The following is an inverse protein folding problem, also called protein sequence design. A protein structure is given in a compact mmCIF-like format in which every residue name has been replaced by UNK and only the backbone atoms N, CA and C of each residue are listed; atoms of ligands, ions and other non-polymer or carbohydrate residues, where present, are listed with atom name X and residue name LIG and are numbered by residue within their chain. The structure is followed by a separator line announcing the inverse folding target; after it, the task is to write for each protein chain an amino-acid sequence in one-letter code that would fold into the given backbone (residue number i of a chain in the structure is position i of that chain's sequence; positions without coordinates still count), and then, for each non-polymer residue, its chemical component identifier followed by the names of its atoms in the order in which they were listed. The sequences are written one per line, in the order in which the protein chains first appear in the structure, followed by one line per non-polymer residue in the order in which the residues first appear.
data_IF_292056496986
#
_entry.id   IF_292056496986
#
_cell.length_a   1.000
_cell.length_b   1.000
_cell.length_c   1.000
_cell.angle_alpha   90.00
_cell.angle_beta   90.00
_cell.angle_gamma   90.00
#
_symmetry.space_group_name_H-M   'P 1'
#
loop_
_entity.id
_entity.type
_entity.pdbx_description
1 polymer ?
#
# COMPACT_ATOMS: atom_id res chain seq x y z
N UNK A 1 20.59 -9.61 12.39
CA UNK A 1 20.81 -11.05 11.31
C UNK A 1 20.19 -10.57 10.23
N UNK A 2 20.53 -10.85 9.14
CA UNK A 2 19.70 -10.17 7.99
C UNK A 2 19.42 -11.72 7.84
N UNK A 3 17.81 -11.92 7.51
CA UNK A 3 17.18 -13.17 6.75
C UNK A 3 17.92 -13.71 5.52
N UNK A 4 17.83 -14.87 5.33
CA UNK A 4 18.21 -15.34 3.84
C UNK A 4 17.17 -15.09 2.91
N UNK A 5 17.02 -15.44 1.53
CA UNK A 5 15.83 -15.01 0.98
C UNK A 5 15.09 -16.45 1.11
N UNK A 6 15.39 -17.84 0.81
CA UNK A 6 14.32 -18.87 1.46
C UNK A 6 13.96 -18.61 3.14
N UNK A 7 14.53 -18.15 3.79
CA UNK A 7 13.76 -17.98 5.04
C UNK A 7 12.70 -16.42 5.00
N UNK A 8 12.98 -15.93 4.48
CA UNK A 8 12.01 -14.63 4.13
C UNK A 8 10.57 -14.93 3.29
N UNK A 9 11.04 -15.71 1.88
CA UNK A 9 10.15 -16.02 1.30
C UNK A 9 9.06 -17.46 2.46
N UNK A 10 9.38 -18.22 2.82
CA UNK A 10 8.85 -19.00 3.46
C UNK A 10 8.30 -18.60 4.93
N UNK A 11 8.47 -17.23 5.19
CA UNK A 11 8.05 -16.37 6.30
C UNK A 11 6.70 -15.69 5.65
N UNK A 12 7.06 -14.81 4.50
CA UNK A 12 5.58 -14.13 3.75
C UNK A 12 4.55 -15.59 3.28
N UNK A 13 5.31 -16.61 3.11
CA UNK A 13 4.09 -17.80 2.94
C UNK A 13 2.99 -17.79 4.08
N UNK A 14 3.69 -18.32 4.99
CA UNK A 14 3.37 -18.62 6.41
C UNK A 14 1.69 -17.25 6.70
N UNK A 15 2.65 -15.86 6.26
CA UNK A 15 1.78 -14.64 6.58
C UNK A 15 0.45 -14.53 5.76
N UNK A 16 0.81 -14.94 4.68
CA UNK A 16 0.28 -15.07 3.45
C UNK A 16 -1.55 -15.72 3.19
N UNK A 17 -0.51 -17.09 3.83
CA UNK A 17 -2.00 -18.18 4.60
C UNK A 17 -2.74 -17.51 5.59
N UNK A 18 -2.15 -17.22 6.96
CA UNK A 18 -2.79 -16.39 7.99
C UNK A 18 -3.61 -15.22 7.62
N UNK A 19 -3.28 -14.15 6.69
CA UNK A 19 -4.00 -13.20 6.28
C UNK A 19 -5.61 -14.23 5.25
N UNK A 20 -5.03 -15.09 4.50
CA UNK A 20 -6.39 -15.72 3.43
C UNK A 20 -7.40 -16.55 4.67
N UNK A 21 -6.68 -16.99 5.76
CA UNK A 21 -7.60 -17.57 6.40
C UNK A 21 -8.44 -16.56 7.94
N UNK A 22 -7.98 -15.32 7.86
CA UNK A 22 -8.48 -14.76 8.95
C UNK A 22 -9.69 -14.32 8.74
N UNK A 23 -10.53 -14.03 9.74
CA UNK A 23 -12.13 -13.94 10.02
C UNK A 23 -12.25 -12.93 11.05
N UNK A 24 -11.43 -11.62 11.19
CA UNK A 24 -11.41 -10.95 12.64
C UNK A 24 -12.84 -9.58 12.06
N UNK A 25 -13.44 -9.47 10.80
CA UNK A 25 -14.06 -8.56 10.39
C UNK A 25 -14.90 -9.03 10.00
N UNK A 26 -16.33 -8.99 10.73
CA UNK A 26 -17.44 -9.22 10.48
C UNK A 26 -17.82 -8.98 9.06
N UNK A 27 -18.24 -7.55 8.49
CA UNK A 27 -18.09 -7.00 7.30
C UNK A 27 -17.69 -7.74 6.43
N UNK A 28 -16.70 -8.68 6.37
CA UNK A 28 -15.41 -8.98 5.32
C UNK A 28 -15.63 -10.09 5.37
N UNK A 29 -15.87 -11.11 6.58
CA UNK A 29 -15.51 -12.12 6.67
C UNK A 29 -15.45 -13.34 5.34
N UNK A 30 -16.89 -12.86 4.48
CA UNK A 30 -16.70 -13.53 3.24
C UNK A 30 -14.97 -13.26 2.08
N UNK A 31 -14.59 -11.75 2.50
CA UNK A 31 -13.62 -11.69 1.57
C UNK A 31 -12.19 -12.35 1.86
N UNK A 32 -11.39 -12.70 0.95
CA UNK A 32 -10.31 -12.97 0.72
C UNK A 32 -9.22 -11.49 0.82
N UNK A 33 -8.29 -12.09 1.46
CA UNK A 33 -7.31 -11.09 1.55
C UNK A 33 -6.37 -10.81 0.84
N UNK A 34 -5.77 -9.62 0.10
CA UNK A 34 -5.03 -9.48 -0.75
C UNK A 34 -3.64 -9.15 -0.81
N UNK A 35 -2.82 -10.33 -0.55
CA UNK A 35 -1.17 -10.97 0.33
C UNK A 35 -0.50 -11.87 -0.10
N UNK A 36 0.00 -12.18 -1.36
CA UNK A 36 0.46 -13.03 -2.11
C UNK A 36 1.57 -12.39 -2.68
N UNK A 37 2.46 -13.28 -3.69
CA UNK A 37 3.56 -13.18 -4.19
C UNK A 37 3.21 -12.22 -5.05
N UNK A 38 1.86 -11.79 -5.64
CA UNK A 38 1.55 -11.18 -6.58
C UNK A 38 1.29 -9.56 -6.21
N UNK A 39 2.16 -9.08 -4.84
CA UNK A 39 2.07 -8.12 -4.49
C UNK A 39 3.34 -7.43 -4.83
N UNK A 40 4.59 -8.03 -4.96
CA UNK A 40 5.67 -8.05 -5.86
C UNK A 40 6.84 -8.55 -4.88
N UNK A 41 7.78 -7.78 -5.20
CA UNK A 41 9.27 -8.24 -4.67
C UNK A 41 9.36 -8.18 -3.60
N UNK A 42 9.99 -9.55 -2.49
CA UNK A 42 10.22 -9.60 -1.14
C UNK A 42 11.45 -9.22 -0.82
N UNK A 43 12.46 -8.23 -1.95
CA UNK A 43 13.53 -7.07 -1.69
C UNK A 43 13.21 -6.03 -2.53
N UNK A 44 11.77 -5.40 -2.28
CA UNK A 44 11.95 -4.26 -3.14
C UNK A 44 12.72 -2.71 -3.18
N UNK A 45 12.78 -2.33 -3.88
CA UNK A 45 13.17 -0.83 -3.79
C UNK A 45 12.24 0.19 -2.98
N UNK A 46 11.39 -0.30 -3.31
CA UNK A 46 10.46 1.05 -2.61
C UNK A 46 9.08 -0.06 -2.34
N UNK A 47 8.45 0.15 -1.12
CA UNK A 47 7.05 -0.53 -0.55
C UNK A 47 6.15 0.72 -0.61
N UNK A 48 4.80 0.18 -1.06
CA UNK A 48 3.95 1.07 -1.04
C UNK A 48 2.67 0.24 -0.45
N UNK A 49 2.18 1.53 0.17
CA UNK A 49 0.92 1.06 0.91
C UNK A 49 -0.43 1.87 0.68
N UNK A 50 -1.66 1.21 0.13
CA UNK A 50 -2.81 1.91 -0.19
C UNK A 50 -4.10 1.58 0.49
N UNK A 51 -4.62 2.40 0.99
CA UNK A 51 -5.85 1.90 1.83
C UNK A 51 -6.49 0.46 1.98
N UNK A 52 -6.80 -0.25 0.59
CA UNK A 52 -7.94 -1.21 0.83
C UNK A 52 -7.96 -1.68 -0.90
N UNK A 53 -8.06 -2.85 -1.21
CA UNK A 53 -8.57 -3.55 -2.59
C UNK A 53 -9.21 -3.13 -2.94
N UNK A 54 -9.35 -2.28 -4.12
CA UNK A 54 -10.95 -2.15 -4.71
C UNK A 54 -11.72 -3.33 -5.19
N UNK A 55 -12.61 -2.83 -4.72
CA UNK A 55 -13.79 -4.02 -5.62
C UNK A 55 -13.37 -4.54 -7.02
N UNK A 56 -13.48 -3.79 -8.12
CA UNK A 56 -13.01 -3.76 -9.70
C UNK A 56 -11.61 -3.97 -9.92
N UNK A 57 -11.08 -3.55 -9.09
CA UNK A 57 -9.30 -3.83 -8.99
C UNK A 57 -8.70 -5.14 -8.25
N UNK A 58 -7.99 -4.99 -7.47
CA UNK A 58 -7.01 -5.80 -6.52
C UNK A 58 -8.50 -6.88 -5.78
N UNK A 59 -9.31 -7.50 -5.74
CA UNK A 59 -10.50 -7.59 -5.30
C UNK A 59 -10.84 -9.05 -6.04
N UNK A 60 -10.46 -8.56 -7.07
CA UNK A 60 -10.92 -9.20 -8.60
C UNK A 60 -10.26 -9.81 -8.75
N UNK A 61 -8.58 -9.45 -9.09
CA UNK A 61 -7.59 -9.72 -9.86
C UNK A 61 -6.53 -10.48 -8.62
N UNK A 62 -6.54 -10.38 -7.22
CA UNK A 62 -5.53 -10.36 -6.89
C UNK A 62 -4.38 -10.22 -6.36
N UNK A 63 -4.14 -8.66 -7.51
CA UNK A 63 -2.87 -8.37 -7.42
C UNK A 63 -3.13 -6.34 -7.17
N UNK A 64 -2.29 -6.19 -6.31
CA UNK A 64 -2.58 -4.45 -6.19
C UNK A 64 -2.61 -3.93 -7.19
N UNK A 65 -3.26 -2.60 -7.36
CA UNK A 65 -3.43 -1.94 -8.72
C UNK A 65 -3.07 -2.61 -9.80
N UNK A 66 -4.22 -3.64 -10.07
CA UNK A 66 -4.63 -4.43 -11.23
C UNK A 66 -6.02 -4.31 -11.55
N UNK A 67 -6.44 -4.23 -12.73
CA UNK A 67 -7.73 -4.85 -13.60
C UNK A 67 -9.00 -2.96 -13.27
N UNK A 68 -8.28 -2.15 -13.19
CA UNK A 68 -9.03 -1.34 -13.20
C UNK A 68 -8.45 -0.06 -13.11
N UNK A 69 -9.38 1.67 -13.31
CA UNK A 69 -8.42 2.48 -13.45
C UNK A 69 -7.44 2.92 -13.09
N UNK A 70 -7.52 3.13 -11.22
CA UNK A 70 -6.68 3.10 -10.43
C UNK A 70 -5.05 2.14 -10.74
N UNK A 71 -5.36 1.42 -11.04
CA UNK A 71 -4.31 0.24 -11.26
C UNK A 71 -3.28 1.08 -12.80
N UNK A 72 -4.09 1.30 -13.54
CA UNK A 72 -3.57 2.22 -14.87
C UNK A 72 -3.31 3.04 -14.70
N UNK A 73 -3.74 4.21 -13.72
CA UNK A 73 -3.10 5.10 -13.11
C UNK A 73 -1.67 4.76 -12.29
N UNK A 74 -1.94 4.34 -11.51
CA UNK A 74 -0.47 3.97 -10.85
C UNK A 74 0.39 3.74 -11.73
N UNK A 75 0.21 2.80 -12.66
CA UNK A 75 1.34 2.03 -13.65
C UNK A 75 2.17 3.50 -14.38
N UNK A 76 1.34 4.30 -14.99
CA UNK A 76 1.40 5.50 -15.81
C UNK A 76 2.38 6.17 -14.91
N UNK A 77 2.27 6.49 -13.43
CA UNK A 77 2.81 7.14 -12.37
C UNK A 77 4.45 6.18 -12.35
N UNK A 78 4.47 4.97 -12.10
CA UNK A 78 5.19 3.96 -11.71
C UNK A 78 6.38 4.83 -13.46
N UNK A 79 6.03 3.87 -14.64
CA UNK A 79 6.41 4.28 -15.84
C UNK A 79 7.39 5.58 -16.08
N UNK A 80 6.58 6.58 -15.53
CA UNK A 80 7.42 7.92 -15.44
C UNK A 80 8.63 8.40 -14.56
N UNK A 81 8.47 7.40 -13.63
CA UNK A 81 9.76 7.35 -12.75
C UNK A 81 10.99 6.27 -13.26
N UNK A 82 10.24 5.68 -14.00
CA UNK A 82 11.51 4.28 -14.70
C UNK A 82 11.12 3.21 -13.66
N UNK A 83 10.37 3.09 -12.67
CA UNK A 83 10.36 1.93 -11.84
C UNK A 83 9.22 0.61 -11.98
N UNK A 84 9.43 -0.79 -11.99
CA UNK A 84 8.58 -1.99 -12.89
C UNK A 84 8.44 -2.13 -11.40
N UNK A 85 6.66 -3.31 -12.09
CA UNK A 85 6.18 -3.77 -10.82
C UNK A 85 7.17 -4.73 -9.82
N UNK A 86 8.38 -5.57 -10.79
CA UNK A 86 9.24 -6.40 -10.22
C UNK A 86 10.35 -5.71 -8.76
N UNK A 87 10.09 -4.10 -9.24
CA UNK A 87 11.46 -3.51 -8.25
C UNK A 87 10.42 -3.12 -6.85
N UNK A 88 8.96 -3.20 -7.00
CA UNK A 88 7.90 -2.64 -5.92
C UNK A 88 7.57 -4.05 -5.47
N UNK A 89 7.00 -3.24 -3.61
CA UNK A 89 6.04 -4.05 -3.26
C UNK A 89 4.84 -3.32 -3.35
N UNK A 90 3.27 -4.01 -3.24
CA UNK A 90 2.81 -3.20 -2.84
C UNK A 90 1.62 -3.83 -1.72
N UNK A 91 1.12 -3.51 -0.67
CA UNK A 91 0.30 -3.98 0.55
C UNK A 91 -0.67 -2.51 0.80
N UNK A 92 -1.87 -2.71 1.49
CA UNK A 92 -2.84 -2.26 1.59
C UNK A 92 -2.59 -1.74 3.33
N UNK A 93 -3.30 -0.67 3.93
CA UNK A 93 -3.92 -0.84 5.18
C UNK A 93 -4.81 -1.60 6.05
N UNK A 94 -5.20 -1.98 4.58
CA UNK A 94 -6.61 -3.35 5.14
C UNK A 94 -6.80 -4.17 3.87
N UNK A 95 -6.52 -5.44 4.16
CA UNK A 95 -6.27 -6.39 2.97
C UNK A 95 -7.34 -6.76 2.22
N UNK A 96 -8.25 -6.72 2.93
CA UNK A 96 -10.14 -7.04 2.29
C UNK A 96 -11.01 -5.46 1.78
N UNK A 97 -11.81 -6.38 0.79
CA UNK A 97 -12.50 -4.94 0.16
C UNK A 97 -12.93 -4.65 1.27
N UNK A 98 -13.40 -3.76 1.60
CA UNK A 98 -14.79 -2.84 2.23
C UNK A 98 -16.03 -2.44 1.46
N UNK A 99 -16.59 -3.02 1.94
CA UNK A 99 -18.30 -3.00 0.83
C UNK A 99 -19.20 -1.77 1.91
N UNK A 100 -19.68 -1.31 1.11
CA UNK A 100 -21.39 -0.96 1.86
C UNK A 100 -22.67 -1.96 1.31
N UNK A 101 -23.57 -1.82 1.95
CA UNK A 101 -24.37 -2.24 1.28
C UNK A 101 -25.07 -2.40 0.07
N UNK A 102 -24.93 -1.72 -0.94
CA UNK A 102 -24.97 -1.64 -2.02
C UNK A 102 -24.33 -2.01 -3.13
N UNK A 103 -23.13 -2.68 -2.04
CA UNK A 103 -22.05 -3.67 -2.82
C UNK A 103 -20.85 -2.57 -3.53
N UNK A 104 -20.77 -1.36 -3.15
CA UNK A 104 -19.92 -0.22 -3.55
C UNK A 104 -18.67 -0.48 -2.60
N UNK A 105 -17.58 0.32 -2.97
CA UNK A 105 -16.53 0.28 -2.19
C UNK A 105 -16.53 1.54 -1.43
N UNK A 106 -15.81 1.24 0.24
CA UNK A 106 -16.08 2.23 1.38
C UNK A 106 -14.32 2.26 1.95
N UNK A 107 -14.90 3.68 2.64
CA UNK A 107 -13.49 3.40 3.46
C UNK A 107 -13.58 2.39 4.41
N UNK A 108 -12.64 2.10 4.82
CA UNK A 108 -12.26 1.06 6.04
C UNK A 108 -12.63 1.65 7.31
N UNK A 109 -13.52 0.96 7.85
CA UNK A 109 -13.55 1.64 9.57
C UNK A 109 -12.34 1.68 10.72
N UNK A 110 -12.30 2.32 11.74
CA UNK A 110 -11.28 2.06 12.22
C UNK A 110 -10.73 0.87 13.11
N UNK A 111 -11.91 -0.14 13.28
CA UNK A 111 -11.82 -1.17 13.67
C UNK A 111 -11.37 -2.54 12.74
N UNK A 112 -12.08 -2.11 11.62
CA UNK A 112 -11.36 -3.16 10.32
C UNK A 112 -9.69 -2.85 10.45
N UNK A 113 -9.06 -1.14 10.81
CA UNK A 113 -7.89 -0.91 10.15
C UNK A 113 -7.05 -1.94 11.45
N UNK A 114 -7.48 -1.53 12.44
CA UNK A 114 -6.96 -1.75 14.14
C UNK A 114 -6.84 -3.24 13.95
N UNK A 115 -7.89 -4.42 13.58
CA UNK A 115 -7.85 -5.67 13.20
C UNK A 115 -6.58 -6.22 12.20
N UNK A 116 -6.63 -5.41 11.24
CA UNK A 116 -5.40 -5.44 9.94
C UNK A 116 -4.23 -5.12 10.26
N UNK A 117 -3.84 -4.19 11.59
CA UNK A 117 -2.62 -3.37 11.53
C UNK A 117 -1.44 -4.71 11.76
N UNK A 118 -1.90 -5.47 12.73
CA UNK A 118 -0.79 -7.15 13.04
C UNK A 118 -0.58 -7.23 11.32
N UNK A 119 -0.88 -7.38 10.22
CA UNK A 119 -0.74 -7.64 9.10
C UNK A 119 0.26 -7.35 8.66
N UNK A 120 0.01 -5.46 8.47
CA UNK A 120 1.00 -4.38 8.28
C UNK A 120 2.26 -4.37 8.31
N UNK A 121 1.83 -4.13 10.08
CA UNK A 121 3.51 -4.43 10.64
C UNK A 121 4.46 -5.69 10.47
N UNK A 122 3.98 -6.92 10.52
CA UNK A 122 4.77 -8.04 10.31
C UNK A 122 5.16 -7.79 8.99
N UNK A 123 4.50 -7.57 7.73
CA UNK A 123 4.61 -7.13 6.19
C UNK A 123 5.96 -6.53 6.20
N UNK A 124 5.52 -5.13 6.84
CA UNK A 124 7.07 -3.81 6.83
C UNK A 124 8.26 -4.46 7.64
N UNK A 125 8.32 -5.38 8.72
CA UNK A 125 9.04 -5.74 9.78
C UNK A 125 9.99 -6.96 8.62
N UNK A 126 9.08 -8.11 7.86
CA UNK A 126 9.46 -9.04 7.42
C UNK A 126 10.49 -8.58 6.08
N UNK A 127 9.66 -7.45 4.92
CA UNK A 127 10.32 -7.10 4.12
C UNK A 127 11.80 -6.18 4.59
N UNK A 128 11.65 -4.92 5.48
CA UNK A 128 12.50 -4.02 5.92
C UNK A 128 13.02 -3.11 4.78
N UNK A 129 11.82 -2.52 4.32
CA UNK A 129 12.24 -1.73 3.30
C UNK A 129 12.74 -0.26 3.73
N UNK A 130 13.76 0.23 2.73
CA UNK A 130 14.36 1.65 2.99
C UNK A 130 13.75 2.51 2.68
N UNK A 131 12.41 2.07 2.00
CA UNK A 131 11.90 3.19 1.19
C UNK A 131 10.36 2.77 1.46
N UNK A 132 9.16 3.55 2.33
CA UNK A 132 7.52 3.76 2.09
C UNK A 132 7.07 4.80 1.34
N UNK A 133 6.28 3.92 0.75
CA UNK A 133 5.62 5.52 0.19
C UNK A 133 4.17 5.24 0.54
N UNK A 134 3.24 5.97 1.07
CA UNK A 134 2.07 6.11 1.50
C UNK A 134 0.85 6.61 0.05
N UNK A 135 0.08 5.61 -0.14
CA UNK A 135 -0.90 6.01 -1.87
C UNK A 135 -2.65 7.13 -0.75
N UNK A 136 -2.59 7.72 -0.04
CA UNK A 136 -3.91 8.35 0.37
C UNK A 136 -3.58 8.37 1.93
N UNK A 137 -4.51 9.70 2.28
CA UNK A 137 -4.36 9.63 4.27
C UNK A 137 -4.77 8.56 4.82
N UNK A 138 -5.89 7.62 4.42
CA UNK A 138 -5.80 6.64 5.14
C UNK A 138 -4.18 5.48 5.41
N UNK A 139 -3.33 4.88 4.30
CA UNK A 139 -2.43 4.61 4.74
C UNK A 139 -1.25 5.22 5.65
N UNK A 140 -1.14 6.55 5.00
CA UNK A 140 -0.29 7.80 6.12
C UNK A 140 -0.71 7.56 7.75
N UNK A 141 -2.27 7.68 7.79
CA UNK A 141 -2.46 7.51 8.84
C UNK A 141 -2.58 6.30 9.90
N UNK A 142 -2.38 5.36 9.03
CA UNK A 142 -1.70 4.05 9.44
C UNK A 142 -1.28 3.73 9.91
N UNK A 143 0.52 4.53 9.61
CA UNK A 143 1.48 4.39 10.30
C UNK A 143 1.86 4.83 11.90
N UNK A 144 1.06 5.70 11.91
CA UNK A 144 0.84 6.31 12.97
C UNK A 144 1.20 4.94 14.23
N UNK A 145 0.44 4.03 14.35
CA UNK A 145 0.02 3.15 15.28
C UNK A 145 1.17 2.23 15.17
N UNK A 146 2.69 2.49 14.17
CA UNK A 146 3.42 1.76 13.97
C UNK A 146 5.03 2.79 15.15
N UNK A 147 4.57 4.11 14.53
CA UNK A 147 6.16 5.26 14.88
C UNK A 147 4.89 6.16 14.57
N UNK A 148 4.74 7.07 15.84
CA UNK A 148 4.11 8.66 15.56
C UNK A 148 4.35 9.17 14.74
N UNK A 149 3.91 10.15 13.83
CA UNK A 149 4.46 11.40 12.47
C UNK A 149 3.50 12.65 12.94
N UNK A 150 3.80 13.73 12.24
CA UNK A 150 2.80 14.57 12.34
C UNK A 150 2.87 15.25 10.86
N UNK A 151 3.06 14.01 9.77
CA UNK A 151 3.16 14.48 8.28
C UNK A 151 2.06 14.30 7.58
N UNK A 152 1.39 15.35 6.88
CA UNK A 152 0.05 15.75 6.42
C UNK A 152 -0.31 15.71 5.45
N UNK A 153 -0.73 14.85 4.44
CA UNK A 153 -0.65 14.77 3.33
C UNK A 153 -1.36 15.81 1.87
N UNK A 154 -1.95 17.07 2.38
CA UNK A 154 -2.54 18.04 2.03
C UNK A 154 -1.16 18.84 1.49
N UNK A 155 -0.26 18.98 2.84
CA UNK A 155 0.58 20.06 3.11
C UNK A 155 1.86 18.96 2.75
N UNK A 156 2.42 17.95 2.67
CA UNK A 156 3.62 17.18 2.83
C UNK A 156 3.33 16.23 1.32
N UNK A 157 3.08 16.31 0.59
CA UNK A 157 2.54 15.23 -0.18
C UNK A 157 3.82 15.37 -1.43
N UNK A 158 4.59 14.35 -1.78
CA UNK A 158 5.60 14.26 -2.42
C UNK A 158 7.25 14.62 -2.03
N UNK A 159 6.60 15.09 -0.56
CA UNK A 159 8.20 15.24 0.29
C UNK A 159 8.80 14.45 0.96
N UNK A 160 10.29 14.22 1.17
CA UNK A 160 10.90 12.95 1.97
C UNK A 160 11.20 13.11 3.13
N UNK A 161 10.11 12.28 4.13
CA UNK A 161 10.54 12.27 5.58
C UNK A 161 11.79 11.12 5.97
N UNK A 162 12.12 11.21 7.44
CA UNK A 162 12.39 9.94 8.41
C UNK A 162 11.67 9.62 9.22
N UNK A 163 11.19 8.30 9.10
CA UNK A 163 10.34 7.97 9.45
C UNK A 163 10.62 6.47 10.07
N UNK A 164 10.52 5.79 11.20
CA UNK A 164 10.77 4.53 11.65
C UNK A 164 12.46 4.03 11.35
N UNK A 165 13.43 5.22 11.22
CA UNK A 165 14.48 4.42 10.44
C UNK A 165 14.24 4.05 8.41
N UNK A 166 13.58 4.90 8.04
CA UNK A 166 13.25 4.83 6.87
C UNK A 166 13.08 6.04 6.30
N UNK A 167 12.78 5.82 4.98
CA UNK A 167 12.50 7.21 4.02
C UNK A 167 10.71 6.94 3.69
N UNK A 168 10.05 7.63 4.29
CA UNK A 168 8.99 7.77 4.11
C UNK A 168 8.23 8.93 3.35
N UNK A 169 7.70 8.64 1.93
CA UNK A 169 7.14 9.67 0.88
C UNK A 169 5.66 9.64 0.97
N UNK A 170 4.86 10.59 1.59
CA UNK A 170 3.65 11.06 1.43
C UNK A 170 2.91 10.81 -0.14
N UNK A 171 2.07 10.11 -0.26
CA UNK A 171 1.53 10.58 -1.89
C UNK A 171 -0.10 10.48 -2.12
N UNK A 172 -0.91 11.08 -2.97
CA UNK A 172 -2.06 11.17 -3.28
C UNK A 172 -2.41 9.76 -4.00
N UNK A 173 -3.19 9.20 -3.62
CA UNK A 173 -3.97 7.98 -4.46
C UNK A 173 -4.39 8.22 -5.57
N UNK A 174 -4.37 7.15 -6.75
CA UNK A 174 -4.18 7.68 -8.16
C UNK A 174 -5.51 6.78 -8.65
N UNK A 175 -6.56 7.15 -7.56
CA UNK A 175 -8.17 6.64 -8.07
C UNK A 175 -8.20 7.89 -9.31
N UNK A 176 -8.95 7.88 -9.88
CA UNK A 176 -9.86 8.44 -11.35
C UNK A 176 -10.48 10.23 -10.14
N UNK A 177 -11.26 10.03 -9.02
CA UNK A 177 -11.78 10.65 -8.05
C UNK A 177 -10.78 11.73 -7.93
N UNK A 178 -9.80 11.20 -6.82
CA UNK A 178 -8.81 11.65 -6.41
C UNK A 178 -8.01 12.66 -7.66
N UNK A 179 -8.05 12.16 -8.81
CA UNK A 179 -7.26 13.09 -9.76
C UNK A 179 -7.95 13.87 -10.27
N UNK A 180 -9.30 13.75 -10.21
CA UNK A 180 -10.23 14.77 -10.47
C UNK A 180 -10.48 16.11 -9.77
N UNK A 181 -10.49 15.74 -8.21
CA UNK A 181 -10.82 16.72 -7.33
C UNK A 181 -9.84 17.22 -6.11
N UNK A 182 -8.65 16.50 -5.89
CA UNK A 182 -7.65 16.82 -4.96
C UNK A 182 -6.25 16.82 -5.53
N UNK A 183 -5.81 16.21 -6.27
CA UNK A 183 -4.34 16.06 -6.93
C UNK A 183 -4.73 15.68 -8.24
N UNK A 184 -4.67 16.36 -9.34
CA UNK A 184 -4.53 16.16 -11.41
C UNK A 184 -3.39 15.73 -11.25
N UNK A 185 -3.76 14.48 -12.35
CA UNK A 185 -2.45 13.37 -12.91
C UNK A 185 -1.07 14.16 -12.76
N UNK A 186 -1.06 15.97 -13.16
CA UNK A 186 0.56 16.06 -13.64
C UNK A 186 1.19 16.57 -12.63
N UNK A 187 0.09 16.68 -11.32
CA UNK A 187 1.18 16.75 -9.83
C UNK A 187 1.34 15.68 -9.36
N UNK A 188 0.77 14.68 -9.66
CA UNK A 188 1.03 13.45 -9.09
C UNK A 188 2.14 12.70 -10.14
N UNK A 189 2.67 12.94 -10.96
CA UNK A 189 3.78 13.03 -12.37
C UNK A 189 4.93 13.75 -11.18
N UNK A 190 4.64 14.85 -10.75
CA UNK A 190 5.87 15.73 -9.90
C UNK A 190 6.64 15.11 -8.45
N UNK A 191 4.90 14.46 -7.81
CA UNK A 191 5.07 13.72 -6.50
C UNK A 191 6.10 12.67 -6.65
N UNK A 192 5.79 12.01 -7.63
CA UNK A 192 6.13 10.69 -8.00
C UNK A 192 7.97 11.17 -8.03
N UNK A 193 8.34 12.09 -8.77
CA UNK A 193 9.53 12.72 -8.96
C UNK A 193 10.44 12.03 -7.44
N UNK A 194 9.47 12.14 -6.08
CA UNK A 194 10.09 12.62 -4.87
C UNK A 194 10.51 10.71 -4.57
N UNK A 195 9.72 9.74 -4.92
CA UNK A 195 9.90 8.00 -5.10
C UNK A 195 11.55 7.98 -5.78
N UNK A 196 11.97 8.80 -6.89
CA UNK A 196 13.16 8.93 -7.65
C UNK A 196 14.07 8.81 -7.12
N UNK A 197 14.20 9.90 -6.36
CA UNK A 197 15.18 11.13 -5.36
C UNK A 197 15.57 10.14 -4.22
N UNK A 198 14.21 9.82 -3.44
CA UNK A 198 14.37 8.74 -2.55
C UNK A 198 15.43 7.59 -2.86
N UNK A 199 15.43 6.79 -3.81
CA UNK A 199 15.89 5.62 -4.43
C UNK A 199 17.59 6.32 -4.93
N UNK A 200 17.69 7.16 -5.23
CA UNK A 200 19.20 7.80 -5.71
C UNK A 200 19.96 8.20 -4.54
N UNK A 201 19.55 8.86 -2.91
CA UNK A 201 19.99 9.12 -2.02
C UNK A 201 20.02 7.42 -0.81
#
# INVERSE_FOLDING_TARGET
MDKTADERLREFTKLSEKARNCRRCEAMCERVAVLSELNGSLHPKVFFIAEAPGRQGADRTRRPFSGDKSGANFQSLLDSIGLTREEIFITNTVLCSPRSATGANRKPSKKEIANCANFLIKTINLIDPKIIVTLGSVALEALKTIEYHQIILRTDAGQIFRWNSRRLVPLYHPSPQVIASHRRMNQQLEDFKAVARAIEN
#
